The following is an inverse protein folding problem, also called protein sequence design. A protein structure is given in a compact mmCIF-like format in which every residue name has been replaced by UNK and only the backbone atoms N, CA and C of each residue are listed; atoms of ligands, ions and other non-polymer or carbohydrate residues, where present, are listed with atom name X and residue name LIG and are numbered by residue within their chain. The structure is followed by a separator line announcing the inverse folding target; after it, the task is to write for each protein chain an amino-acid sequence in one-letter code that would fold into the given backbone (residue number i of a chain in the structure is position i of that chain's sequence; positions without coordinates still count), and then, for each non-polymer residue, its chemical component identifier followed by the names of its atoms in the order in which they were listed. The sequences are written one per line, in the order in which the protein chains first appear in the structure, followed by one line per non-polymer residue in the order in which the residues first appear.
data_IF_517894736720
#
_entry.id   IF_517894736720
#
_cell.length_a   1.000
_cell.length_b   1.000
_cell.length_c   1.000
_cell.angle_alpha   90.00
_cell.angle_beta   90.00
_cell.angle_gamma   90.00
#
_symmetry.space_group_name_H-M   'P 1'
#
loop_
_entity.id
_entity.type
_entity.pdbx_description
1 polymer ?
#
# COMPACT_ATOMS: atom_id res chain seq x y z
N UNK A 1 6.53 -78.06 -42.61
CA UNK A 1 7.09 -77.17 -43.15
C UNK A 1 7.33 -75.74 -41.69
N UNK A 2 8.38 -76.01 -41.46
CA UNK A 2 8.45 -74.78 -40.09
C UNK A 2 9.17 -73.89 -40.36
N UNK A 3 8.67 -72.38 -40.18
CA UNK A 3 9.29 -71.43 -40.41
C UNK A 3 10.06 -70.84 -39.25
N UNK A 4 10.80 -70.51 -39.68
CA UNK A 4 11.84 -69.53 -38.17
C UNK A 4 12.00 -68.42 -38.70
N UNK A 5 11.70 -67.58 -38.23
CA UNK A 5 12.00 -65.94 -37.83
C UNK A 5 13.17 -65.69 -37.33
N UNK A 6 14.54 -65.51 -37.25
CA UNK A 6 15.41 -64.72 -36.73
C UNK A 6 15.04 -63.27 -36.63
N UNK A 7 15.18 -62.80 -35.34
CA UNK A 7 15.06 -61.40 -35.06
C UNK A 7 16.22 -61.10 -34.81
N UNK A 8 16.87 -59.71 -35.62
CA UNK A 8 17.78 -59.23 -34.65
C UNK A 8 17.69 -58.23 -33.84
N UNK A 9 18.61 -58.25 -32.65
CA UNK A 9 18.05 -56.96 -31.91
C UNK A 9 18.79 -55.58 -32.73
N UNK A 10 17.74 -54.57 -32.59
CA UNK A 10 18.44 -53.06 -32.91
C UNK A 10 18.95 -52.58 -31.68
N UNK A 11 20.20 -52.25 -31.56
CA UNK A 11 21.13 -51.34 -30.84
C UNK A 11 20.70 -50.43 -31.25
N UNK A 12 19.45 -49.74 -30.05
CA UNK A 12 19.70 -47.94 -29.78
C UNK A 12 20.66 -47.07 -29.43
N UNK A 13 21.29 -46.47 -30.21
CA UNK A 13 22.29 -45.53 -29.29
C UNK A 13 21.79 -44.11 -29.15
N UNK A 14 21.55 -44.38 -27.86
CA UNK A 14 20.99 -42.81 -27.11
C UNK A 14 22.02 -42.08 -26.59
N UNK A 15 22.56 -41.05 -28.16
CA UNK A 15 23.12 -39.55 -28.20
C UNK A 15 22.84 -38.53 -26.87
N UNK A 16 23.05 -38.73 -26.07
CA UNK A 16 22.57 -38.01 -25.11
C UNK A 16 23.52 -36.75 -25.57
N UNK A 17 22.89 -35.36 -26.04
CA UNK A 17 22.99 -34.08 -26.27
C UNK A 17 23.28 -33.79 -25.05
N UNK A 18 23.90 -33.15 -23.98
CA UNK A 18 24.51 -32.70 -22.93
C UNK A 18 24.00 -31.00 -23.42
N UNK A 19 23.20 -30.37 -23.50
CA UNK A 19 22.35 -28.90 -23.41
C UNK A 19 23.46 -28.13 -22.75
N UNK A 20 24.72 -27.70 -22.88
CA UNK A 20 25.61 -26.64 -22.01
C UNK A 20 24.81 -25.22 -22.02
N UNK A 21 23.50 -24.90 -21.25
CA UNK A 21 22.71 -23.78 -21.78
C UNK A 21 24.29 -22.72 -20.43
N UNK A 22 24.06 -21.59 -21.64
CA UNK A 22 25.18 -19.99 -20.88
C UNK A 22 25.17 -20.00 -19.48
N UNK A 23 25.68 -20.08 -18.72
CA UNK A 23 25.49 -19.42 -17.50
C UNK A 23 25.70 -18.00 -17.67
N UNK A 24 24.50 -17.30 -17.45
CA UNK A 24 24.42 -16.08 -17.60
C UNK A 24 25.02 -15.29 -16.39
N UNK A 25 26.22 -14.95 -16.54
CA UNK A 25 27.28 -14.43 -15.76
C UNK A 25 26.38 -13.25 -14.73
N UNK A 26 25.75 -13.70 -13.75
CA UNK A 26 25.61 -12.97 -12.65
C UNK A 26 26.51 -11.89 -12.04
N UNK A 27 26.57 -11.07 -13.04
CA UNK A 27 27.49 -9.43 -13.44
C UNK A 27 27.26 -9.35 -11.58
N UNK A 28 28.08 -9.38 -10.33
CA UNK A 28 28.40 -9.31 -8.88
C UNK A 28 28.11 -7.61 -9.43
N UNK A 29 27.15 -6.73 -8.91
CA UNK A 29 27.08 -5.54 -9.19
C UNK A 29 28.27 -4.73 -7.82
N UNK A 30 29.43 -4.51 -8.48
CA UNK A 30 30.78 -3.55 -8.17
C UNK A 30 29.99 -2.79 -7.02
N UNK A 31 30.44 -3.45 -5.77
CA UNK A 31 30.15 -2.36 -4.67
C UNK A 31 30.49 -0.83 -4.73
N UNK A 32 29.62 0.27 -4.78
CA UNK A 32 29.76 1.37 -5.29
C UNK A 32 31.20 2.23 -4.30
N UNK A 33 31.95 3.09 -5.26
CA UNK A 33 32.97 3.50 -4.30
C UNK A 33 32.46 4.30 -3.10
N UNK A 34 33.16 4.56 -1.88
CA UNK A 34 32.95 5.14 -0.46
C UNK A 34 32.53 6.49 -0.86
N UNK A 35 33.26 7.48 -2.13
CA UNK A 35 33.00 9.04 -2.59
C UNK A 35 31.39 8.49 -3.11
N UNK A 36 31.57 7.90 -4.30
CA UNK A 36 30.11 8.12 -4.85
C UNK A 36 28.61 7.87 -3.41
N UNK A 37 28.71 6.50 -2.67
CA UNK A 37 28.63 6.57 -1.79
C UNK A 37 28.05 7.84 -0.60
N UNK A 38 28.92 8.09 -0.22
CA UNK A 38 29.24 9.84 0.81
C UNK A 38 28.34 10.75 -0.13
N UNK A 39 28.61 11.12 -1.41
CA UNK A 39 27.82 11.70 -2.33
C UNK A 39 26.15 11.45 -2.29
N UNK A 40 25.64 9.96 -2.57
CA UNK A 40 24.64 9.41 -2.81
C UNK A 40 23.93 9.97 -1.36
N UNK A 41 24.40 9.72 -0.04
CA UNK A 41 23.83 9.87 1.22
C UNK A 41 23.79 11.32 1.76
N UNK A 42 24.58 12.72 0.96
CA UNK A 42 24.42 13.60 1.41
C UNK A 42 23.19 14.51 0.28
N UNK A 43 23.03 14.08 -0.86
CA UNK A 43 22.12 14.37 -1.67
C UNK A 43 20.66 14.02 -0.93
N UNK A 44 20.69 12.52 -0.67
CA UNK A 44 19.57 11.67 0.19
C UNK A 44 18.98 12.97 1.68
N UNK A 45 19.98 12.80 1.99
CA UNK A 45 19.66 13.91 3.12
C UNK A 45 19.08 15.47 3.05
N UNK A 46 19.11 15.65 1.73
CA UNK A 46 18.52 17.14 1.38
C UNK A 46 16.64 16.66 0.82
N UNK A 47 16.43 15.61 0.68
CA UNK A 47 15.34 15.10 0.20
C UNK A 47 14.26 14.92 0.89
N UNK A 48 12.98 15.03 1.36
CA UNK A 48 11.97 15.08 1.67
C UNK A 48 11.46 13.77 0.91
N UNK A 49 12.03 12.37 1.17
CA UNK A 49 11.52 10.95 0.60
C UNK A 49 9.93 10.71 1.51
N UNK A 50 9.17 10.28 0.71
CA UNK A 50 8.24 9.81 1.35
C UNK A 50 7.60 8.11 0.96
N UNK A 51 7.50 7.46 1.99
CA UNK A 51 6.56 5.86 1.80
C UNK A 51 5.18 6.21 1.06
N UNK A 52 4.59 6.12 0.16
CA UNK A 52 3.43 6.45 0.22
C UNK A 52 2.34 5.16 0.80
N UNK A 53 2.45 4.49 1.04
CA UNK A 53 2.10 3.54 1.75
C UNK A 53 2.35 1.87 2.48
N UNK A 54 2.66 2.04 4.16
CA UNK A 54 3.36 1.04 4.99
C UNK A 54 1.78 0.61 5.50
N UNK A 55 1.62 -0.44 5.37
CA UNK A 55 1.00 -0.99 6.21
C UNK A 55 1.13 -1.17 7.73
N UNK A 56 0.16 -1.18 8.78
CA UNK A 56 0.39 -1.12 10.26
C UNK A 56 -0.27 -2.21 10.93
N UNK A 57 0.45 -2.80 12.08
CA UNK A 57 -0.60 -3.93 13.17
C UNK A 57 -0.47 -2.89 14.26
N UNK A 58 -2.00 -2.48 15.01
CA UNK A 58 -2.23 -1.89 16.03
C UNK A 58 -1.55 -2.47 17.03
N UNK A 59 -1.06 -3.42 17.49
CA UNK A 59 -0.35 -4.56 18.16
C UNK A 59 1.10 -3.58 18.52
N UNK A 60 1.64 -3.42 17.17
CA UNK A 60 3.19 -2.82 17.24
C UNK A 60 2.82 -1.17 17.81
N UNK A 61 1.98 -1.07 18.53
CA UNK A 61 2.07 0.69 18.91
C UNK A 61 1.23 0.80 20.11
N UNK A 62 1.71 -0.06 20.85
CA UNK A 62 1.52 -0.45 22.38
C UNK A 62 2.79 0.12 23.18
N UNK A 63 2.69 0.41 24.43
CA UNK A 63 3.55 0.62 25.58
C UNK A 63 4.03 -0.53 26.00
N UNK A 64 5.15 -1.19 26.77
CA UNK A 64 5.91 -1.86 27.49
C UNK A 64 5.70 -3.93 26.34
N UNK A 65 5.58 -3.18 25.23
CA UNK A 65 5.93 -4.32 24.25
C UNK A 65 7.13 -4.23 23.34
N UNK A 66 7.75 -5.24 22.41
CA UNK A 66 8.12 -4.49 21.45
C UNK A 66 7.36 -3.72 20.39
N UNK A 67 7.79 -2.99 20.09
CA UNK A 67 6.82 -1.55 19.24
C UNK A 67 7.60 -0.46 18.24
N UNK A 68 6.72 0.03 17.44
CA UNK A 68 7.31 0.79 16.63
C UNK A 68 8.61 2.12 16.22
N UNK A 69 8.69 2.32 17.81
CA UNK A 69 10.37 2.93 18.39
C UNK A 69 11.38 1.83 18.38
N UNK A 70 11.18 0.71 18.41
CA UNK A 70 12.26 -0.11 18.07
C UNK A 70 12.21 -0.62 16.65
N UNK A 71 13.46 -1.29 16.72
CA UNK A 71 13.78 -2.32 15.62
C UNK A 71 13.19 -3.77 15.10
N UNK A 72 12.18 -3.89 14.66
CA UNK A 72 11.01 -4.63 14.63
C UNK A 72 11.42 -5.68 13.99
N UNK A 73 11.86 -7.38 13.85
CA UNK A 73 12.38 -7.88 12.80
C UNK A 73 11.70 -8.34 11.71
N UNK A 74 10.31 -8.43 12.04
CA UNK A 74 9.07 -8.54 11.12
C UNK A 74 8.30 -7.42 10.43
N UNK A 75 8.67 -6.24 10.60
CA UNK A 75 8.37 -5.13 10.08
C UNK A 75 9.26 -4.53 8.95
N UNK A 76 8.88 -4.09 7.51
CA UNK A 76 9.88 -3.75 6.34
C UNK A 76 10.01 -2.11 6.95
N UNK A 77 8.89 -1.57 7.58
CA UNK A 77 9.25 -0.04 8.70
C UNK A 77 9.25 0.22 9.76
N UNK A 78 9.57 1.01 10.70
CA UNK A 78 9.89 1.01 11.95
C UNK A 78 10.20 2.62 11.94
N UNK A 79 10.36 3.54 13.58
CA UNK A 79 11.34 4.42 13.10
C UNK A 79 12.56 4.28 13.48
N UNK A 80 13.43 3.30 13.65
CA UNK A 80 14.62 3.13 13.79
C UNK A 80 15.12 2.92 12.54
N UNK A 81 14.60 2.14 11.49
CA UNK A 81 14.79 1.61 10.31
C UNK A 81 14.54 2.67 9.10
N UNK A 82 13.83 3.81 9.55
CA UNK A 82 13.07 5.45 8.85
C UNK A 82 14.33 6.01 9.06
N UNK A 83 15.04 5.99 10.27
CA UNK A 83 16.13 7.11 11.11
C UNK A 83 17.87 6.17 10.26
N UNK A 84 18.03 5.03 9.75
CA UNK A 84 18.84 3.85 9.38
C UNK A 84 18.93 4.51 7.98
N UNK A 85 17.78 4.01 7.13
CA UNK A 85 17.35 4.43 5.67
C UNK A 85 17.40 5.99 5.44
N UNK A 86 17.19 6.77 5.61
CA UNK A 86 17.25 8.05 6.23
C UNK A 86 15.44 8.51 4.69
N UNK A 87 14.46 7.84 5.86
CA UNK A 87 13.45 7.67 5.24
C UNK A 87 12.69 9.05 5.75
N UNK A 88 12.29 9.89 5.20
CA UNK A 88 11.75 11.03 5.69
C UNK A 88 10.66 11.08 6.31
N UNK A 89 9.22 10.73 5.82
CA UNK A 89 7.99 10.48 5.73
C UNK A 89 7.23 9.17 5.59
N UNK A 90 6.25 8.45 6.06
CA UNK A 90 5.57 7.55 5.31
C UNK A 90 4.38 7.67 5.91
N UNK A 91 3.16 6.98 5.04
CA UNK A 91 1.84 7.25 5.15
C UNK A 91 1.81 5.86 6.12
N UNK A 92 1.02 5.88 7.33
CA UNK A 92 1.08 4.79 7.98
C UNK A 92 -0.73 4.69 7.77
N UNK A 93 -0.76 2.99 6.92
CA UNK A 93 -2.46 2.71 6.70
C UNK A 93 -3.07 2.30 7.62
N UNK A 94 -4.34 2.97 7.58
CA UNK A 94 -5.68 2.08 8.25
C UNK A 94 -6.22 1.67 6.55
N UNK A 95 -5.84 0.29 7.03
CA UNK A 95 -6.00 -0.50 5.94
C UNK A 95 -7.25 -1.55 6.83
N UNK A 96 -8.76 -1.67 6.65
CA UNK A 96 -9.47 -2.45 6.98
C UNK A 96 -9.80 -3.38 5.67
N UNK A 97 -9.92 -4.71 6.07
CA UNK A 97 -10.90 -5.75 5.02
C UNK A 97 -11.76 -6.06 4.90
N UNK A 98 -12.62 -5.93 3.78
CA UNK A 98 -13.92 -5.69 3.63
C UNK A 98 -14.55 -7.11 3.98
N UNK A 99 -15.94 -6.72 4.09
CA UNK A 99 -16.61 -8.56 4.42
C UNK A 99 -17.52 -8.67 2.88
N UNK A 100 -17.50 -9.67 2.81
CA UNK A 100 -18.48 -9.95 1.55
C UNK A 100 -19.79 -9.70 1.73
N UNK A 101 -20.32 -9.90 2.92
CA UNK A 101 -21.44 -8.98 3.27
C UNK A 101 -21.48 -7.54 3.62
N UNK A 102 -22.71 -6.82 2.75
CA UNK A 102 -22.51 -5.38 2.97
C UNK A 102 -23.70 -5.13 3.96
N UNK A 103 -23.61 -4.75 4.85
CA UNK A 103 -24.67 -5.15 5.97
C UNK A 103 -23.93 -4.02 6.92
N UNK A 104 -25.18 -3.19 7.80
CA UNK A 104 -24.90 -2.43 9.06
C UNK A 104 -23.80 -2.65 9.97
N UNK A 105 -23.81 -4.61 10.00
CA UNK A 105 -23.12 -5.04 11.10
C UNK A 105 -21.79 -5.27 10.60
N UNK A 106 -21.18 -5.74 9.11
CA UNK A 106 -20.36 -5.55 8.97
C UNK A 106 -19.77 -4.13 8.51
N UNK A 107 -19.89 -3.42 8.38
CA UNK A 107 -19.82 -1.67 8.21
C UNK A 107 -19.43 -1.26 9.49
N UNK A 108 -20.21 -1.62 10.89
CA UNK A 108 -19.85 -0.95 12.26
C UNK A 108 -18.40 -1.62 12.51
N UNK A 109 -18.33 -2.87 12.29
CA UNK A 109 -16.94 -3.61 12.43
C UNK A 109 -15.71 -3.17 11.80
N UNK A 110 -16.04 -3.11 10.83
CA UNK A 110 -14.89 -2.42 9.83
C UNK A 110 -14.77 -0.93 10.05
N UNK A 111 -15.76 -0.30 10.52
CA UNK A 111 -15.40 1.23 10.79
C UNK A 111 -14.46 1.07 12.39
N UNK A 112 -14.84 0.16 13.33
CA UNK A 112 -14.08 -0.14 14.73
C UNK A 112 -12.83 -0.21 14.36
N UNK A 113 -12.78 -1.09 13.52
CA UNK A 113 -11.06 -1.76 13.24
C UNK A 113 -10.39 -0.84 12.49
N UNK A 114 -10.63 0.60 11.60
CA UNK A 114 -10.32 1.67 11.27
C UNK A 114 -10.25 3.06 12.38
N UNK A 115 -10.83 2.91 12.97
CA UNK A 115 -10.47 3.53 14.64
C UNK A 115 -9.52 3.34 14.75
N UNK A 116 -9.48 2.16 15.69
CA UNK A 116 -8.26 1.64 16.23
C UNK A 116 -7.19 1.63 16.23
N UNK A 117 -6.85 1.29 14.48
CA UNK A 117 -5.90 1.95 13.67
C UNK A 117 -5.26 3.30 13.37
N UNK A 118 -6.13 4.35 13.68
CA UNK A 118 -5.79 5.63 13.97
C UNK A 118 -5.72 5.94 15.12
N UNK A 119 -6.04 5.31 15.97
CA UNK A 119 -5.25 5.49 17.02
C UNK A 119 -4.23 4.96 17.80
N UNK A 120 -4.09 4.12 17.06
CA UNK A 120 -2.52 3.73 16.95
C UNK A 120 -1.63 4.66 16.65
N UNK A 121 -1.43 5.06 15.61
CA UNK A 121 -0.50 6.05 14.57
C UNK A 121 -0.30 7.41 15.57
N UNK A 122 -1.60 7.71 16.26
CA UNK A 122 -1.95 8.76 17.71
C UNK A 122 -1.06 8.81 18.56
N UNK A 123 -0.88 7.27 19.20
CA UNK A 123 -0.41 6.99 20.24
C UNK A 123 1.33 7.04 20.02
N UNK A 124 1.61 6.61 18.40
CA UNK A 124 2.58 6.44 18.06
C UNK A 124 3.51 8.25 18.06
N UNK A 125 2.53 8.77 17.60
CA UNK A 125 3.06 10.49 17.66
C UNK A 125 3.07 11.37 18.63
N UNK A 126 1.86 10.84 19.75
CA UNK A 126 1.70 11.86 21.05
C UNK A 126 1.83 11.13 22.01
N UNK A 127 2.35 9.83 22.42
CA UNK A 127 2.89 8.96 23.66
C UNK A 127 3.99 8.15 23.19
N UNK A 128 4.19 7.39 22.74
CA UNK A 128 5.64 6.42 22.42
C UNK A 128 6.43 7.10 22.06
N UNK A 129 6.35 8.27 20.71
CA UNK A 129 7.47 8.84 20.42
C UNK A 129 7.54 10.27 19.96
N UNK A 130 6.64 11.15 20.55
CA UNK A 130 7.05 12.74 19.97
C UNK A 130 7.79 13.17 20.16
N UNK A 131 8.71 13.11 20.44
CA UNK A 131 10.02 13.35 20.34
C UNK A 131 10.91 13.05 18.98
N UNK A 132 10.41 12.04 18.40
CA UNK A 132 11.29 11.68 16.75
C UNK A 132 10.07 11.49 15.79
N UNK A 133 8.87 11.29 15.68
CA UNK A 133 7.97 11.52 14.94
C UNK A 133 6.51 12.27 14.89
N UNK A 134 6.11 12.99 14.09
CA UNK A 134 4.93 13.50 14.49
C UNK A 134 3.75 13.37 12.99
N UNK A 135 2.50 13.66 13.44
CA UNK A 135 1.55 13.51 12.42
C UNK A 135 1.34 14.46 11.56
N UNK A 136 1.29 14.53 10.28
CA UNK A 136 1.53 15.90 9.13
C UNK A 136 -0.30 15.59 8.46
N UNK A 137 -0.83 16.55 8.59
CA UNK A 137 -2.16 16.78 8.26
C UNK A 137 -1.76 17.96 6.80
N UNK A 138 -0.84 18.64 6.64
CA UNK A 138 -0.56 19.86 5.66
C UNK A 138 1.30 19.15 4.97
N UNK A 139 1.32 19.93 3.44
CA UNK A 139 2.44 19.59 3.02
C UNK A 139 3.40 20.80 4.16
N UNK A 140 2.99 21.72 4.52
CA UNK A 140 3.68 22.49 5.34
C UNK A 140 4.25 22.45 6.95
N UNK A 141 3.41 21.34 7.32
CA UNK A 141 3.69 20.17 8.50
C UNK A 141 4.58 19.09 8.05
N UNK A 142 4.33 19.07 6.94
CA UNK A 142 5.45 18.03 6.49
C UNK A 142 7.08 18.54 6.44
N UNK A 143 7.35 19.70 5.90
CA UNK A 143 8.39 20.79 5.91
C UNK A 143 8.99 20.81 7.58
N UNK A 144 7.89 21.38 7.92
CA UNK A 144 7.91 22.20 9.75
C UNK A 144 8.94 20.69 10.18
N UNK A 145 8.12 19.94 10.39
CA UNK A 145 8.33 18.47 11.14
C UNK A 145 10.08 17.65 10.85
N UNK A 146 10.06 17.83 9.33
CA UNK A 146 11.32 17.43 8.56
C UNK A 146 12.09 18.46 9.25
N UNK A 147 11.79 19.35 9.25
CA UNK A 147 13.12 20.72 9.36
C UNK A 147 13.49 20.63 11.06
N UNK A 148 12.27 19.55 11.84
CA UNK A 148 12.78 19.75 13.46
C UNK A 148 13.43 18.54 13.35
N UNK A 149 14.02 17.42 12.71
CA UNK A 149 14.70 16.37 12.49
C UNK A 149 13.62 15.26 13.09
N UNK A 150 12.64 15.58 13.24
CA UNK A 150 11.44 14.21 13.17
C UNK A 150 11.35 13.89 12.27
N UNK A 151 10.84 12.48 12.01
CA UNK A 151 9.99 11.30 11.53
C UNK A 151 8.21 11.75 10.87
N UNK A 152 7.93 12.30 9.56
CA UNK A 152 6.69 12.96 9.12
C UNK A 152 5.91 11.54 9.34
N UNK A 153 5.04 11.47 10.03
CA UNK A 153 3.78 10.24 9.87
C UNK A 153 2.40 11.21 9.05
N UNK A 154 2.18 10.41 7.88
CA UNK A 154 0.94 10.67 7.34
C UNK A 154 -0.01 9.43 7.83
N UNK A 155 -1.54 9.78 7.72
CA UNK A 155 -2.30 8.58 7.93
C UNK A 155 -2.77 8.51 6.27
N UNK A 156 -2.79 6.77 5.68
CA UNK A 156 -3.73 6.90 4.48
C UNK A 156 -4.42 5.59 5.26
N UNK A 157 -6.07 5.51 4.34
CA UNK A 157 -7.10 4.79 4.44
C UNK A 157 -6.86 4.01 3.30
N UNK A 158 -7.08 2.77 3.31
CA UNK A 158 -7.29 1.98 2.25
C UNK A 158 -8.73 1.04 2.56
N UNK A 159 -9.12 0.67 1.70
CA UNK A 159 -10.36 0.81 1.67
C UNK A 159 -11.93 1.55 1.93
N UNK A 160 -12.42 2.08 1.56
CA UNK A 160 -13.47 3.01 1.85
C UNK A 160 -14.32 2.21 2.48
N UNK A 161 -14.51 1.16 2.60
CA UNK A 161 -15.61 -0.01 3.19
C UNK A 161 -15.93 0.25 4.88
N UNK A 162 -15.13 0.73 5.98
CA UNK A 162 -15.14 0.78 7.04
C UNK A 162 -15.98 2.62 6.61
N UNK A 163 -16.47 3.17 5.73
CA UNK A 163 -17.47 4.21 6.13
C UNK A 163 -18.77 3.47 6.44
N UNK A 164 -19.23 2.72 5.68
CA UNK A 164 -20.44 1.57 5.61
C UNK A 164 -21.12 2.95 4.43
N UNK A 165 -22.38 2.95 4.43
CA UNK A 165 -23.67 4.26 4.12
C UNK A 165 -23.65 5.32 4.48
N UNK A 166 -23.23 5.70 5.82
CA UNK A 166 -23.00 6.80 6.43
C UNK A 166 -21.70 8.19 5.69
N UNK A 167 -21.81 8.59 4.60
CA UNK A 167 -20.73 9.50 4.23
C UNK A 167 -20.03 10.64 5.21
N UNK A 168 -20.84 10.51 6.06
CA UNK A 168 -20.09 11.84 7.22
C UNK A 168 -19.41 11.03 8.34
N UNK A 169 -18.75 9.81 8.12
CA UNK A 169 -17.50 8.88 7.87
C UNK A 169 -16.75 9.24 7.26
N UNK A 170 -16.63 9.78 6.06
CA UNK A 170 -15.39 10.44 5.21
C UNK A 170 -14.94 11.59 5.95
N UNK A 171 -15.82 12.55 6.74
CA UNK A 171 -15.12 13.59 7.24
C UNK A 171 -14.55 13.21 8.80
N UNK A 172 -15.17 12.34 9.28
CA UNK A 172 -14.60 11.73 10.78
C UNK A 172 -13.27 10.84 10.43
N UNK A 173 -13.23 10.35 9.56
CA UNK A 173 -11.66 10.00 9.17
C UNK A 173 -10.65 10.90 8.77
N UNK A 174 -10.72 12.36 8.01
CA UNK A 174 -10.31 12.97 7.62
C UNK A 174 -9.90 14.08 9.31
N UNK A 175 -10.91 14.45 10.07
CA UNK A 175 -10.72 15.15 11.32
C UNK A 175 -9.94 13.97 12.16
N UNK A 176 -9.56 12.80 12.18
CA UNK A 176 -8.15 11.80 12.31
C UNK A 176 -7.06 12.14 11.91
N UNK A 177 -6.88 13.00 10.28
CA UNK A 177 -6.06 13.08 10.31
C UNK A 177 -6.00 12.41 8.82
N UNK A 178 -6.78 11.57 8.31
CA UNK A 178 -6.84 10.73 6.87
C UNK A 178 -6.50 11.43 6.15
N UNK A 179 -5.47 11.54 5.01
CA UNK A 179 -4.90 12.26 3.81
C UNK A 179 -5.33 11.69 2.63
N UNK A 180 -5.58 10.79 2.35
CA UNK A 180 -6.15 9.71 1.33
C UNK A 180 -6.88 9.01 1.86
N UNK A 181 -7.87 8.32 0.79
CA UNK A 181 -8.50 6.77 0.74
C UNK A 181 -8.81 6.67 -0.67
N UNK A 182 -8.32 5.36 -0.13
CA UNK A 182 -9.12 4.37 -1.78
C UNK A 182 -10.67 4.00 -1.44
N UNK A 183 -11.54 3.45 -2.58
CA UNK A 183 -12.42 3.60 -2.61
C UNK A 183 -12.73 1.46 -2.37
N UNK A 184 -11.84 0.94 -2.75
CA UNK A 184 -11.72 -0.52 -2.97
C UNK A 184 -10.72 -0.79 -2.15
N UNK A 185 -10.44 -2.44 -2.15
CA UNK A 185 -9.54 -3.26 -2.15
C UNK A 185 -9.63 -4.32 -2.98
N UNK A 186 -9.29 -5.68 -2.55
CA UNK A 186 -9.71 -6.79 -2.97
C UNK A 186 -10.65 -6.98 -2.60
N UNK A 187 -11.90 -7.29 -3.77
CA UNK A 187 -13.47 -6.93 -3.31
C UNK A 187 -14.00 -5.53 -3.48
N UNK A 188 -15.33 -5.99 -4.43
CA UNK A 188 -16.05 -5.00 -4.63
C UNK A 188 -16.75 -4.48 -3.43
N UNK A 189 -16.56 -2.52 -3.14
CA UNK A 189 -16.78 -2.10 -1.92
C UNK A 189 -18.32 -1.22 -2.18
N UNK A 190 -19.69 -0.85 -1.19
CA UNK A 190 -20.74 0.02 -1.58
C UNK A 190 -20.00 1.35 -2.49
N UNK A 191 -18.97 0.68 -2.30
CA UNK A 191 -18.72 2.54 -2.95
C UNK A 191 -17.96 2.21 -4.47
N UNK A 192 -17.30 1.20 -4.77
CA UNK A 192 -16.46 1.05 -6.03
C UNK A 192 -16.46 -0.33 -6.19
N UNK A 193 -16.27 -0.82 -7.54
CA UNK A 193 -15.76 -1.94 -8.06
C UNK A 193 -14.49 -2.03 -7.55
N UNK A 194 -13.89 -3.16 -7.93
CA UNK A 194 -12.33 -3.68 -7.37
C UNK A 194 -11.73 -3.92 -8.81
N UNK A 195 -10.35 -3.93 -8.91
CA UNK A 195 -9.39 -4.32 -9.65
C UNK A 195 -9.83 -5.94 -9.97
N UNK A 196 -10.43 -6.63 -8.72
CA UNK A 196 -10.65 -7.86 -8.83
C UNK A 196 -11.30 -8.20 -10.17
N UNK A 197 -12.70 -8.01 -10.43
CA UNK A 197 -13.35 -7.78 -11.50
C UNK A 197 -13.03 -7.98 -12.51
N UNK A 198 -11.51 -7.45 -12.66
CA UNK A 198 -10.62 -7.59 -14.17
C UNK A 198 -10.46 -9.13 -14.44
N UNK A 199 -10.16 -9.64 -13.43
CA UNK A 199 -9.76 -11.45 -13.43
C UNK A 199 -10.76 -12.29 -13.47
N UNK A 200 -11.97 -11.46 -12.71
CA UNK A 200 -13.06 -12.34 -12.55
C UNK A 200 -14.39 -12.28 -13.60
N UNK A 201 -14.36 -11.01 -14.08
CA UNK A 201 -15.33 -10.47 -15.12
C UNK A 201 -16.61 -10.31 -14.28
N UNK A 202 -16.87 -10.20 -12.53
CA UNK A 202 -17.68 -10.06 -12.14
C UNK A 202 -17.86 -8.48 -11.57
N UNK A 203 -18.89 -7.49 -11.81
CA UNK A 203 -19.09 -6.18 -11.42
C UNK A 203 -19.98 -5.98 -10.71
N UNK A 204 -19.89 -4.88 -9.48
CA UNK A 204 -21.40 -4.64 -9.08
C UNK A 204 -22.04 -3.36 -9.12
N UNK A 205 -20.80 -2.80 -9.79
CA UNK A 205 -21.44 -1.17 -9.70
C UNK A 205 -20.87 -0.71 -11.61
N UNK A 206 -19.97 -1.67 -12.20
CA UNK A 206 -19.55 -0.98 -13.81
C UNK A 206 -18.61 0.37 -13.13
N UNK A 207 -18.57 0.31 -12.41
CA UNK A 207 -17.17 1.17 -11.61
C UNK A 207 -17.82 2.14 -10.40
N UNK A 208 -17.72 3.25 -10.21
CA UNK A 208 -18.19 3.77 -8.60
C UNK A 208 -20.16 3.42 -8.91
N UNK A 209 -20.53 3.38 -7.42
CA UNK A 209 -21.72 3.76 -7.01
C UNK A 209 -22.09 4.81 -6.85
N UNK A 210 -23.40 5.14 -6.77
CA UNK A 210 -24.16 6.42 -6.47
C UNK A 210 -23.22 6.98 -5.36
N UNK A 211 -22.88 5.83 -4.02
CA UNK A 211 -22.33 6.41 -2.80
C UNK A 211 -20.86 7.33 -3.68
N UNK A 212 -20.21 5.80 -3.98
CA UNK A 212 -18.85 6.19 -4.63
C UNK A 212 -18.77 7.49 -4.75
N UNK A 213 -19.73 8.16 -6.00
CA UNK A 213 -19.64 9.27 -6.58
C UNK A 213 -20.15 10.40 -5.43
N UNK A 214 -20.62 10.07 -4.42
CA UNK A 214 -20.85 11.70 -3.47
C UNK A 214 -19.57 11.48 -2.55
N UNK A 215 -18.91 10.50 -2.57
CA UNK A 215 -17.79 10.03 -1.46
C UNK A 215 -16.49 10.98 -2.62
N UNK A 216 -16.69 10.56 -3.95
CA UNK A 216 -15.98 11.45 -4.32
C UNK A 216 -15.62 13.42 -4.28
N UNK A 217 -17.33 13.40 -4.39
CA UNK A 217 -17.18 14.79 -4.31
C UNK A 217 -16.81 15.27 -2.72
N UNK A 218 -16.87 14.71 -1.60
CA UNK A 218 -17.20 15.09 -0.30
C UNK A 218 -15.74 15.27 -0.42
N UNK A 219 -14.58 13.54 -0.63
CA UNK A 219 -13.58 14.10 -0.50
C UNK A 219 -12.76 15.27 -1.20
N UNK A 220 -13.35 15.59 -2.29
CA UNK A 220 -12.87 16.83 -3.16
C UNK A 220 -12.75 17.97 -1.95
N UNK A 221 -13.84 18.33 -1.30
CA UNK A 221 -14.85 19.32 -0.73
C UNK A 221 -13.58 18.98 0.66
N UNK A 222 -13.27 18.12 1.24
CA UNK A 222 -12.17 18.17 2.30
C UNK A 222 -10.93 18.54 2.04
N UNK A 223 -10.53 18.53 1.14
CA UNK A 223 -9.01 18.36 0.73
C UNK A 223 -8.35 16.75 0.67
N UNK A 224 -9.30 15.75 0.83
CA UNK A 224 -8.80 14.49 1.00
C UNK A 224 -8.41 13.77 -0.23
N UNK A 225 -7.20 13.53 -0.60
CA UNK A 225 -6.66 12.49 -1.72
C UNK A 225 -7.53 11.53 -2.11
N UNK A 226 -7.97 10.91 -2.85
CA UNK A 226 -8.15 10.15 -3.47
C UNK A 226 -7.58 9.06 -4.42
N UNK A 227 -7.13 7.70 -3.82
CA UNK A 227 -6.50 6.76 -4.00
C UNK A 227 -7.17 5.75 -5.06
N UNK A 228 -6.07 5.81 -6.12
CA UNK A 228 -6.74 4.14 -7.44
C UNK A 228 -6.32 3.47 -6.99
N UNK A 229 -5.01 3.11 -6.49
CA UNK A 229 -5.00 1.98 -5.86
C UNK A 229 -5.73 0.53 -5.79
N UNK A 230 -5.97 -0.33 -6.06
CA UNK A 230 -7.41 -1.22 -6.16
C UNK A 230 -8.36 -1.43 -6.86
N UNK A 231 -9.17 0.15 -6.94
CA UNK A 231 -10.08 0.25 -7.66
C UNK A 231 -10.07 -0.84 -9.27
N UNK A 232 -11.11 -0.57 -9.60
CA UNK A 232 -11.12 -1.10 -11.22
C UNK A 232 -10.70 -0.31 -12.03
N UNK A 233 -10.30 -0.19 -13.54
CA UNK A 233 -9.82 0.59 -14.29
C UNK A 233 -11.28 1.54 -14.67
N UNK A 234 -12.67 0.94 -14.52
CA UNK A 234 -14.20 1.54 -14.85
C UNK A 234 -14.27 2.62 -13.59
N UNK A 235 -13.63 2.37 -12.28
CA UNK A 235 -13.75 3.04 -11.13
C UNK A 235 -12.44 4.24 -11.12
N UNK A 236 -11.48 4.32 -11.72
CA UNK A 236 -10.50 4.78 -11.74
C UNK A 236 -10.79 5.73 -12.65
N UNK A 237 -11.10 5.74 -13.93
CA UNK A 237 -11.77 6.49 -14.73
C UNK A 237 -12.85 7.22 -14.78
N UNK A 238 -13.82 6.97 -13.50
CA UNK A 238 -15.03 7.97 -13.57
C UNK A 238 -14.25 8.58 -12.44
N UNK A 239 -13.43 7.94 -11.62
CA UNK A 239 -12.96 8.86 -10.61
C UNK A 239 -12.02 10.18 -11.35
N UNK A 240 -11.27 10.07 -12.20
CA UNK A 240 -10.74 11.19 -12.96
C UNK A 240 -11.53 11.92 -13.44
N UNK A 241 -12.48 11.56 -14.14
CA UNK A 241 -13.34 12.07 -14.46
C UNK A 241 -14.41 13.48 -13.43
N UNK A 242 -14.62 13.05 -12.32
CA UNK A 242 -15.35 13.56 -11.40
C UNK A 242 -14.46 14.22 -10.17
N UNK A 243 -13.15 14.10 -10.06
CA UNK A 243 -12.08 14.55 -9.35
C UNK A 243 -11.86 15.83 -9.64
N UNK A 244 -11.82 17.04 -8.49
CA UNK A 244 -11.62 18.74 -9.03
C UNK A 244 -10.23 18.55 -8.41
N UNK A 245 -9.52 17.30 -8.04
CA UNK A 245 -8.29 17.78 -7.08
C UNK A 245 -7.35 16.17 -8.05
N UNK A 246 -6.41 16.78 -8.30
CA UNK A 246 -5.45 15.23 -8.35
C UNK A 246 -5.48 14.25 -7.52
N UNK A 247 -5.41 13.13 -8.03
CA UNK A 247 -5.74 11.45 -7.43
C UNK A 247 -4.34 10.85 -7.40
N UNK A 248 -4.05 9.83 -6.56
CA UNK A 248 -3.31 9.32 -6.63
C UNK A 248 -3.06 7.87 -6.57
N UNK A 249 -2.04 6.88 -7.07
CA UNK A 249 -1.76 5.76 -6.61
C UNK A 249 -0.95 5.66 -6.11
N UNK A 250 -1.45 5.39 -4.80
CA UNK A 250 -0.51 4.90 -3.43
C UNK A 250 0.55 3.88 -3.55
N UNK A 251 0.16 2.94 -4.05
CA UNK A 251 1.29 1.86 -4.41
C UNK A 251 0.83 0.85 -5.55
N UNK A 252 0.76 1.70 -6.88
CA UNK A 252 0.18 0.94 -7.58
C UNK A 252 1.41 1.00 -9.15
N UNK A 253 1.38 -0.41 -9.86
CA UNK A 253 2.16 -0.66 -11.05
C UNK A 253 1.35 -0.37 -12.27
N UNK A 254 1.93 -0.19 -13.70
CA UNK A 254 1.44 0.05 -14.76
C UNK A 254 1.22 -1.46 -14.78
N UNK A 255 -0.07 -0.98 -15.93
CA UNK A 255 -0.95 -3.01 -16.40
C UNK A 255 0.40 -3.76 -17.33
N UNK A 256 1.43 -3.16 -18.22
CA UNK A 256 2.08 -3.45 -19.28
C UNK A 256 3.40 -4.46 -18.72
N UNK A 257 3.61 -3.89 -17.57
CA UNK A 257 4.62 -4.50 -16.40
C UNK A 257 4.32 -5.83 -16.21
#
# INVERSE_FOLDING_TARGET
MRVSFRVLPATLALASSLSIAPLASMHAQAAADPATIAKAKAIHAKVLSIDTHVDISPTNFVAGSPNYTQKLPRTQVDLVKMEEGGLVGAFLIVYVGQDTSLTAASFARANASALEKFDAVHRLTKELAPGRAELALTAADARRIHASGKRVIFIGVENGFPIGSDITNVKKFYDRGGRYMSLAHNGHSQLSDSNTGERDGVWMHNGLSPLGKQVVAEMNRLGMMIDVSHPSKASMLQTIALSKAPIIGSHSGVRAI
#
